data_IF_439808751194
#
_entry.id   IF_439808751194
#
_cell.length_a   1.000
_cell.length_b   1.000
_cell.length_c   1.000
_cell.angle_alpha   90.00
_cell.angle_beta   90.00
_cell.angle_gamma   90.00
#
_symmetry.space_group_name_H-M   'P 1'
#
loop_
_entity.id
_entity.type
_entity.pdbx_description
1 polymer ?
#
# COMPACT_ATOMS: atom_id res chain seq x y z
N UNK A 1 -7.11 -4.75 -7.97
CA UNK A 1 -7.91 -5.49 -7.48
C UNK A 1 -9.05 -4.89 -7.07
N UNK A 2 -10.18 -5.71 -7.33
CA UNK A 2 -11.58 -5.18 -6.57
C UNK A 2 -12.43 -6.07 -5.75
N UNK A 3 -12.61 -6.23 -4.68
CA UNK A 3 -13.33 -6.97 -3.25
C UNK A 3 -14.50 -6.16 -3.13
N UNK A 4 -15.88 -6.73 -3.42
CA UNK A 4 -17.02 -7.00 -2.84
C UNK A 4 -17.38 -7.78 -2.05
N UNK A 5 -18.02 -7.65 -0.84
CA UNK A 5 -18.52 -8.16 0.10
C UNK A 5 -19.80 -7.47 0.58
N UNK A 6 -21.65 -7.84 1.24
CA UNK A 6 -22.31 -7.18 1.49
C UNK A 6 -22.56 -5.67 0.56
N UNK A 7 -22.79 -5.14 0.61
CA UNK A 7 -23.28 -3.92 0.07
C UNK A 7 -21.64 -3.08 -0.11
N UNK A 8 -20.42 -3.32 0.26
CA UNK A 8 -19.05 -2.74 0.46
C UNK A 8 -18.42 -3.19 -1.24
N UNK A 9 -17.80 -1.84 -2.05
CA UNK A 9 -16.99 -2.68 -2.83
C UNK A 9 -15.91 -2.15 -2.74
N UNK A 10 -14.78 -2.65 -2.44
CA UNK A 10 -13.15 -2.02 -2.93
C UNK A 10 -12.31 -1.97 -3.92
N UNK A 11 -11.98 -1.11 -4.50
CA UNK A 11 -11.18 -1.20 -5.73
C UNK A 11 -9.55 -0.69 -5.17
N UNK A 12 -8.29 -1.61 -5.75
CA UNK A 12 -7.36 -0.98 -4.89
C UNK A 12 -6.11 -1.44 -6.02
N UNK A 13 -5.87 0.04 -7.25
CA UNK A 13 -4.92 -0.20 -7.86
C UNK A 13 -3.34 0.39 -7.37
N UNK A 14 -2.41 -0.49 -7.78
CA UNK A 14 -0.98 -0.06 -6.78
C UNK A 14 -0.16 0.17 -8.20
N UNK A 15 0.92 0.96 -8.03
CA UNK A 15 2.52 0.46 -8.86
C UNK A 15 3.29 0.47 -7.58
N UNK A 16 4.53 -0.44 -8.31
CA UNK A 16 5.38 -0.47 -7.15
C UNK A 16 6.71 -0.61 -7.99
N UNK A 17 7.67 -0.15 -7.71
CA UNK A 17 8.96 -0.08 -8.10
C UNK A 17 10.24 0.47 -6.80
N UNK A 18 10.95 -0.43 -6.37
CA UNK A 18 11.45 -0.90 -5.06
C UNK A 18 12.94 -0.67 -5.13
N UNK A 19 13.37 0.36 -6.39
CA UNK A 19 14.81 0.43 -6.74
C UNK A 19 15.38 1.56 -5.12
N UNK A 20 14.98 2.23 -4.89
CA UNK A 20 15.43 2.84 -3.60
C UNK A 20 14.04 2.65 -2.12
N UNK A 21 14.37 1.32 -1.89
CA UNK A 21 13.39 0.73 -0.60
C UNK A 21 14.19 0.84 0.82
N UNK A 22 13.83 1.77 1.46
CA UNK A 22 13.76 1.92 2.63
C UNK A 22 13.48 1.48 3.87
N UNK A 23 13.82 2.03 5.01
CA UNK A 23 13.01 1.54 6.80
C UNK A 23 12.86 2.46 7.10
N UNK A 24 11.65 2.27 7.83
CA UNK A 24 10.87 3.60 8.70
C UNK A 24 11.73 3.67 9.80
N UNK A 25 12.20 5.09 9.76
CA UNK A 25 12.89 4.65 11.60
C UNK A 25 14.62 4.72 10.90
N UNK A 26 15.12 4.20 10.18
CA UNK A 26 16.32 4.21 9.72
C UNK A 26 17.04 5.59 9.17
N UNK A 27 18.43 6.38 9.60
CA UNK A 27 18.85 6.99 8.91
C UNK A 27 18.16 7.78 7.52
N UNK A 28 18.23 8.72 7.14
CA UNK A 28 17.61 9.16 6.23
C UNK A 28 19.26 9.52 4.72
N UNK A 29 19.17 8.29 4.10
CA UNK A 29 20.18 8.47 2.91
C UNK A 29 19.55 9.10 1.71
N UNK A 30 20.62 9.67 0.86
CA UNK A 30 20.25 10.37 -0.37
C UNK A 30 20.28 9.11 -1.02
N UNK A 31 19.44 8.09 -2.23
CA UNK A 31 19.50 7.53 -3.19
C UNK A 31 19.69 7.76 -4.33
N UNK A 32 20.58 8.00 -5.10
CA UNK A 32 20.54 7.93 -6.56
C UNK A 32 19.10 6.98 -7.87
N UNK A 33 19.11 6.18 -6.84
CA UNK A 33 17.61 4.93 -7.66
C UNK A 33 16.51 5.71 -7.50
N UNK A 34 15.48 5.28 -8.35
CA UNK A 34 14.26 6.01 -8.14
C UNK A 34 13.56 4.54 -7.96
N UNK A 35 12.40 4.52 -7.59
CA UNK A 35 11.24 3.71 -7.33
C UNK A 35 10.27 4.48 -6.21
N UNK A 36 9.08 3.80 -6.52
CA UNK A 36 8.07 4.34 -5.67
C UNK A 36 6.86 3.35 -5.57
N UNK A 37 6.18 3.47 -4.19
CA UNK A 37 4.91 2.32 -4.44
C UNK A 37 3.96 3.51 -4.13
N UNK A 38 2.91 3.44 -5.57
CA UNK A 38 1.71 4.66 -5.21
C UNK A 38 0.70 3.65 -5.09
N UNK A 39 -0.35 3.70 -4.44
CA UNK A 39 -1.80 3.29 -3.86
C UNK A 39 -2.82 3.95 -4.14
N UNK A 40 -3.54 3.74 -4.98
CA UNK A 40 -4.80 4.10 -4.96
C UNK A 40 -5.76 2.96 -4.32
N UNK A 41 -6.46 3.53 -3.17
CA UNK A 41 -7.85 2.57 -2.63
C UNK A 41 -9.11 3.56 -3.02
N UNK A 42 -10.11 2.86 -3.63
CA UNK A 42 -11.60 3.13 -3.77
C UNK A 42 -12.08 2.58 -2.70
N UNK A 43 -13.61 3.41 -2.80
CA UNK A 43 -14.41 2.88 -1.71
C UNK A 43 -15.47 3.03 -1.85
N UNK A 44 -16.81 1.73 -2.30
CA UNK A 44 -18.38 2.66 -2.75
C UNK A 44 -19.02 3.28 -2.47
N UNK A 45 -18.65 3.31 -0.52
CA UNK A 45 -19.52 3.90 -0.03
C UNK A 45 -18.62 5.45 0.77
N UNK A 46 -20.01 6.16 1.17
CA UNK A 46 -19.01 7.53 1.48
C UNK A 46 -18.62 7.47 2.96
N UNK A 47 -17.43 7.81 3.27
CA UNK A 47 -16.67 8.59 4.38
C UNK A 47 -16.59 9.68 4.68
N UNK A 48 -16.44 10.21 5.24
CA UNK A 48 -16.17 11.47 6.31
C UNK A 48 -14.62 11.21 5.86
N UNK A 49 -14.19 12.31 6.70
CA UNK A 49 -12.26 12.98 6.61
C UNK A 49 -11.86 11.73 7.67
N UNK A 50 -12.39 11.94 8.90
CA UNK A 50 -11.73 11.31 9.68
C UNK A 50 -11.90 9.49 9.83
N UNK A 51 -12.86 9.48 8.55
CA UNK A 51 -12.75 7.44 8.62
C UNK A 51 -11.94 7.28 7.46
N UNK A 52 -11.55 8.30 6.29
CA UNK A 52 -11.04 8.60 5.51
C UNK A 52 -9.16 8.20 5.56
N UNK A 53 -9.17 9.08 6.99
CA UNK A 53 -7.60 8.84 7.41
C UNK A 53 -7.35 7.77 8.08
N UNK A 54 -8.24 6.84 8.75
CA UNK A 54 -8.40 6.13 9.14
C UNK A 54 -7.83 4.72 8.20
N UNK A 55 -8.87 5.14 7.12
CA UNK A 55 -7.98 4.14 5.97
C UNK A 55 -6.86 4.06 5.20
N UNK A 56 -6.56 5.22 5.28
CA UNK A 56 -5.19 5.66 4.88
C UNK A 56 -4.07 4.86 6.00
N UNK A 57 -4.49 5.01 7.23
CA UNK A 57 -3.32 4.37 8.24
C UNK A 57 -3.57 2.37 7.70
N UNK A 58 -4.88 1.99 7.67
CA UNK A 58 -4.79 0.59 7.08
C UNK A 58 -4.06 0.45 5.71
N UNK A 59 -4.76 0.98 5.03
CA UNK A 59 -3.47 1.28 4.02
C UNK A 59 -2.41 1.20 4.25
N UNK A 60 -1.98 2.23 4.79
CA UNK A 60 -0.27 2.21 4.72
C UNK A 60 0.45 1.15 5.63
N UNK A 61 -0.43 0.51 6.88
CA UNK A 61 0.00 -0.94 7.19
C UNK A 61 0.15 -2.18 6.61
N UNK A 62 -0.58 -1.65 5.38
CA UNK A 62 -1.10 -2.94 4.46
C UNK A 62 0.15 -2.94 3.73
N UNK A 63 0.19 -1.80 3.19
CA UNK A 63 1.97 -1.94 2.49
C UNK A 63 2.80 -2.23 2.75
N UNK A 64 3.28 -1.68 4.17
CA UNK A 64 4.50 -2.23 4.85
C UNK A 64 4.15 -4.22 5.19
N UNK A 65 3.14 -4.26 5.81
CA UNK A 65 3.53 -5.90 5.72
C UNK A 65 3.42 -6.37 4.36
N UNK A 66 3.07 -6.14 3.37
CA UNK A 66 3.23 -6.97 2.36
C UNK A 66 5.01 -6.62 1.69
N UNK A 67 5.62 -5.58 1.93
CA UNK A 67 7.35 -5.24 2.07
C UNK A 67 8.06 -5.48 2.96
N UNK A 68 7.33 -5.84 4.23
CA UNK A 68 8.39 -6.65 5.28
C UNK A 68 8.17 -8.10 4.98
N UNK A 69 7.54 -8.93 4.37
CA UNK A 69 7.07 -10.33 4.01
C UNK A 69 7.61 -10.83 2.41
N UNK A 70 7.57 -9.61 1.47
CA UNK A 70 8.83 -10.01 0.38
C UNK A 70 10.28 -9.69 0.91
N UNK A 71 10.66 -9.61 1.71
CA UNK A 71 12.30 -9.39 2.52
C UNK A 71 13.13 -8.95 1.60
N UNK A 72 12.68 -7.52 1.05
CA UNK A 72 13.61 -6.58 0.25
C UNK A 72 14.54 -5.99 1.33
N UNK A 73 15.64 -6.01 0.99
CA UNK A 73 16.65 -5.26 1.50
C UNK A 73 16.13 -4.07 1.44
N UNK A 74 17.05 -3.30 2.34
CA UNK A 74 16.87 -1.92 2.40
C UNK A 74 18.41 -1.54 2.11
N UNK A 75 18.37 -0.38 1.60
CA UNK A 75 19.78 0.32 0.68
C UNK A 75 20.26 0.67 1.30
N UNK A 76 20.04 1.19 2.99
CA UNK A 76 20.87 1.95 4.12
C UNK A 76 21.75 0.56 4.67
N UNK A 77 21.13 -0.21 4.95
CA UNK A 77 21.36 -1.45 6.11
C UNK A 77 21.08 -2.60 5.94
N UNK A 78 21.69 -3.46 6.14
CA UNK A 78 21.15 -5.38 6.46
C UNK A 78 19.68 -5.47 6.92
N UNK A 79 19.11 -4.73 7.21
CA UNK A 79 17.20 -4.60 7.35
C UNK A 79 16.89 -4.83 6.46
N UNK A 80 15.00 -5.65 6.65
CA UNK A 80 14.21 -5.50 5.80
C UNK A 80 13.06 -4.12 5.30
N UNK A 81 13.22 -3.69 4.53
CA UNK A 81 12.44 -2.46 3.79
C UNK A 81 11.10 -2.52 4.50
N UNK A 82 10.34 -1.23 4.78
CA UNK A 82 9.08 -1.30 4.81
C UNK A 82 8.56 -0.61 3.82
N UNK A 83 8.88 -0.14 3.19
CA UNK A 83 8.27 1.17 1.85
C UNK A 83 9.69 1.30 0.91
N UNK A 84 9.40 2.43 0.60
CA UNK A 84 10.29 3.14 -0.25
C UNK A 84 10.12 5.13 -0.15
N UNK A 85 11.03 5.70 -0.08
CA UNK A 85 11.32 7.05 0.40
C UNK A 85 10.32 8.01 0.00
N UNK A 86 9.55 7.48 -1.00
CA UNK A 86 8.31 8.28 -1.88
C UNK A 86 7.03 7.87 -1.63
N UNK A 87 6.57 6.54 -1.36
CA UNK A 87 5.30 6.16 -0.95
C UNK A 87 4.13 6.91 -0.88
N UNK A 88 3.25 6.99 -2.06
CA UNK A 88 2.26 7.69 -1.95
C UNK A 88 0.84 6.94 -1.69
N UNK A 89 -0.23 7.11 -1.25
CA UNK A 89 -1.37 6.53 -0.94
C UNK A 89 -2.50 7.87 -1.17
N UNK A 90 -3.66 7.76 -1.92
CA UNK A 90 -4.51 8.09 -2.39
C UNK A 90 -5.82 7.48 -1.68
N UNK A 91 -6.84 8.09 -0.92
CA UNK A 91 -8.29 6.80 -0.63
C UNK A 91 -9.04 7.94 -1.23
N UNK A 92 -10.52 7.25 -1.70
CA UNK A 92 -11.33 8.11 -2.48
C UNK A 92 -12.94 7.36 -1.94
N UNK A 93 -13.92 8.51 -1.68
CA UNK A 93 -15.07 7.71 -1.56
C UNK A 93 -16.31 8.66 -1.91
N UNK A 94 -17.70 8.89 -2.25
CA UNK A 94 -18.28 9.72 -2.42
C UNK A 94 -18.66 10.17 -1.76
N UNK A 95 -18.94 11.26 -1.94
CA UNK A 95 -19.39 12.46 -0.55
C UNK A 95 -21.32 12.59 -0.77
N UNK A 96 -21.52 12.11 0.33
CA UNK A 96 -23.14 11.75 0.60
C UNK A 96 -23.69 11.95 2.31
N UNK A 97 -24.85 12.00 2.67
CA UNK A 97 -25.54 12.61 3.60
C UNK A 97 -24.96 11.47 4.41
N UNK A 98 -25.05 10.14 3.77
CA UNK A 98 -24.96 8.70 4.88
C UNK A 98 -23.63 7.86 4.66
N UNK A 99 -22.62 8.58 6.00
CA UNK A 99 -21.45 8.34 5.99
C UNK A 99 -20.96 7.00 6.88
N UNK A 100 -20.24 6.56 6.39
CA UNK A 100 -19.37 5.38 7.72
C UNK A 100 -18.65 6.51 8.25
N UNK A 101 -19.08 6.24 9.61
CA UNK A 101 -18.36 7.02 10.55
C UNK A 101 -16.61 6.81 11.18
N UNK A 102 -16.18 5.45 11.03
CA UNK A 102 -15.37 4.75 11.30
C UNK A 102 -14.88 3.74 10.56
N UNK A 103 -14.27 3.04 10.26
CA UNK A 103 -13.45 1.98 10.01
C UNK A 103 -11.62 1.50 10.34
N UNK A 104 -11.95 0.40 10.71
CA UNK A 104 -11.08 -0.20 11.56
C UNK A 104 -10.43 -1.52 11.47
N UNK A 105 -9.61 -2.22 11.92
CA UNK A 105 -9.49 -3.67 11.77
C UNK A 105 -10.87 -5.00 12.29
N UNK A 106 -11.24 -4.11 12.77
CA UNK A 106 -12.42 -5.22 13.51
C UNK A 106 -14.01 -4.36 12.57
N UNK A 107 -13.99 -3.91 11.84
CA UNK A 107 -15.35 -3.49 10.90
C UNK A 107 -14.92 -4.42 9.54
N UNK A 108 -15.86 -5.03 8.74
CA UNK A 108 -15.68 -5.16 7.37
C UNK A 108 -14.98 -4.38 6.38
N UNK A 109 -15.25 -2.60 6.44
CA UNK A 109 -14.77 -1.81 5.05
C UNK A 109 -13.10 -1.86 5.50
N UNK A 110 -12.54 -2.35 6.72
CA UNK A 110 -11.67 -2.22 7.40
C UNK A 110 -10.79 -3.18 6.65
N UNK A 111 -10.93 -4.24 7.04
CA UNK A 111 -10.80 -5.72 6.42
C UNK A 111 -10.69 -5.65 5.47
N UNK A 112 -11.68 -5.45 4.14
CA UNK A 112 -11.82 -5.45 3.04
C UNK A 112 -10.91 -4.16 1.97
N UNK A 113 -10.70 -3.12 2.81
CA UNK A 113 -9.58 -2.05 3.02
C UNK A 113 -8.21 -2.86 2.90
N UNK A 114 -7.68 -3.34 4.22
CA UNK A 114 -6.66 -3.63 4.09
C UNK A 114 -6.13 -5.18 3.35
N UNK A 115 -7.07 -6.04 3.42
CA UNK A 115 -7.23 -7.20 2.20
C UNK A 115 -6.75 -6.52 0.77
N UNK A 116 -7.64 -5.69 0.18
CA UNK A 116 -7.27 -4.80 -1.09
C UNK A 116 -5.73 -4.19 -1.35
N UNK A 117 -5.62 -3.73 0.12
CA UNK A 117 -4.10 -2.88 -0.43
C UNK A 117 -3.41 -3.89 -0.15
N UNK A 118 -2.85 -4.49 0.77
CA UNK A 118 -1.82 -5.72 0.62
C UNK A 118 -1.67 -6.74 -0.45
N UNK A 119 -3.11 -6.97 -0.81
CA UNK A 119 -2.74 -8.28 -2.33
C UNK A 119 -2.50 -7.36 -3.23
N UNK A 120 -3.05 -5.89 -3.61
CA UNK A 120 -2.33 -5.43 -4.92
C UNK A 120 -0.50 -4.92 -4.70
N UNK A 121 -0.52 -4.75 -3.87
CA UNK A 121 1.10 -4.11 -3.08
C UNK A 121 2.00 -5.60 -3.69
N UNK A 122 1.12 -6.64 -2.42
CA UNK A 122 2.06 -7.85 -2.90
C UNK A 122 2.36 -8.34 -4.34
N UNK A 123 1.09 -8.56 -5.10
CA UNK A 123 1.32 -8.82 -6.62
C UNK A 123 1.91 -7.43 -7.12
N UNK A 124 2.13 -6.30 -7.26
CA UNK A 124 3.08 -5.21 -7.21
C UNK A 124 4.38 -5.51 -7.77
N UNK A 125 4.59 -5.77 -5.85
CA UNK A 125 6.02 -6.68 -5.57
C UNK A 125 6.24 -7.70 -6.62
N UNK A 126 5.87 -8.44 -6.44
CA UNK A 126 6.18 -9.70 -7.40
C UNK A 126 6.02 -9.26 -8.79
N UNK A 127 5.44 -8.58 -9.33
CA UNK A 127 5.65 -8.34 -11.03
C UNK A 127 7.03 -7.58 -10.95
N UNK A 128 7.19 -6.65 -10.27
CA UNK A 128 8.46 -5.64 -10.10
C UNK A 128 9.75 -6.65 -9.72
N UNK A 129 9.75 -7.42 -9.15
CA UNK A 129 11.04 -8.26 -8.97
C UNK A 129 11.39 -9.54 -10.54
N UNK A 130 10.29 -9.91 -11.22
CA UNK A 130 10.04 -10.91 -12.12
C UNK A 130 10.69 -9.73 -13.42
N UNK A 131 9.78 -8.90 -13.24
CA UNK A 131 10.68 -7.71 -14.47
C UNK A 131 12.38 -7.43 -14.51
N UNK A 132 12.51 -7.33 -13.10
CA UNK A 132 14.10 -7.08 -12.71
C UNK A 132 14.62 -8.25 -13.11
N UNK A 133 14.79 -10.00 -12.72
CA UNK A 133 14.98 -10.74 -13.14
C UNK A 133 14.82 -11.26 -14.95
N UNK A 134 13.99 -10.55 -15.67
CA UNK A 134 14.04 -10.66 -17.09
C UNK A 134 15.05 -9.28 -17.43
N UNK A 135 15.34 -8.00 -17.16
CA UNK A 135 16.08 -7.36 -17.21
C UNK A 135 17.97 -7.72 -17.22
N UNK A 136 17.70 -8.92 -16.41
CA UNK A 136 19.61 -9.07 -15.87
C UNK A 136 19.92 -8.42 -14.87
N UNK A 137 19.02 -7.41 -14.19
CA UNK A 137 19.55 -6.27 -13.19
C UNK A 137 19.29 -7.29 -11.71
N UNK A 138 20.67 -7.61 -10.76
CA UNK A 138 20.20 -8.72 -9.69
C UNK A 138 19.10 -7.89 -8.79
N UNK A 139 18.66 -9.14 -8.09
CA UNK A 139 18.30 -8.62 -6.66
C UNK A 139 18.68 -7.89 -5.72
#
# INVERSE_FOLDING_TARGET
MALQEENLQIRSIVTAGLGNSVRIGDRPSRLEIYGTINILVQCSAPMNLNTSLEAISLIAEARTLAVLEAKIPNQADKNFATGTGTDCIAFASPSHNSEIHYTGKHTLSGHLIGKAAYESVRQGITNWKENKLKTGVGV
#
